data_IF_381685632346
#
_entry.id   IF_381685632346
#
_cell.length_a   1.000
_cell.length_b   1.000
_cell.length_c   1.000
_cell.angle_alpha   90.00
_cell.angle_beta   90.00
_cell.angle_gamma   90.00
#
_symmetry.space_group_name_H-M   'P 1'
#
loop_
_entity.id
_entity.type
_entity.pdbx_description
1 polymer ?
#
# COMPACT_ATOMS: atom_id res chain seq x y z
N UNK A 1 -57.25 -49.41 15.69
CA UNK A 1 -56.21 -49.67 15.94
C UNK A 1 -55.30 -48.59 15.28
N UNK A 2 -54.25 -48.12 15.96
CA UNK A 2 -53.08 -46.94 15.64
C UNK A 2 -53.41 -45.55 15.38
N UNK A 3 -52.75 -44.76 15.95
CA UNK A 3 -51.99 -44.36 17.28
C UNK A 3 -51.75 -42.94 17.08
N UNK A 4 -51.16 -42.00 17.62
CA UNK A 4 -50.59 -40.50 18.06
C UNK A 4 -49.22 -40.73 17.20
N UNK A 5 -48.47 -39.37 17.73
CA UNK A 5 -46.84 -39.15 17.57
C UNK A 5 -45.81 -38.89 16.14
N UNK A 6 -45.28 -37.91 16.08
CA UNK A 6 -44.63 -37.38 16.07
C UNK A 6 -43.50 -37.45 14.82
N UNK A 7 -42.88 -35.99 14.41
CA UNK A 7 -41.55 -35.78 13.79
C UNK A 7 -40.76 -35.93 12.82
N UNK A 8 -40.57 -34.70 11.99
CA UNK A 8 -39.15 -34.68 11.19
C UNK A 8 -38.43 -35.79 10.67
N UNK A 9 -38.65 -35.94 9.69
CA UNK A 9 -37.48 -37.02 8.85
C UNK A 9 -37.24 -36.06 7.31
N UNK A 10 -37.36 -35.06 7.03
CA UNK A 10 -36.90 -34.17 6.06
C UNK A 10 -35.57 -33.83 6.21
N UNK A 11 -34.59 -34.29 7.02
CA UNK A 11 -33.33 -33.52 7.47
C UNK A 11 -32.41 -34.56 6.73
N UNK A 12 -32.83 -35.77 6.45
CA UNK A 12 -31.65 -37.04 6.09
C UNK A 12 -30.89 -37.56 4.89
N UNK A 13 -31.48 -36.82 3.82
CA UNK A 13 -30.88 -37.25 2.41
C UNK A 13 -30.23 -36.19 1.36
N UNK A 14 -29.56 -35.26 2.41
CA UNK A 14 -28.42 -35.02 1.14
C UNK A 14 -27.39 -34.45 2.01
N UNK A 15 -26.66 -35.46 2.41
CA UNK A 15 -25.25 -35.09 2.59
C UNK A 15 -24.69 -36.21 1.70
N UNK A 16 -23.63 -35.44 0.99
CA UNK A 16 -22.29 -35.93 0.18
C UNK A 16 -23.02 -35.72 -1.26
N UNK A 17 -22.91 -34.92 -1.37
CA UNK A 17 -21.97 -34.05 -2.58
C UNK A 17 -21.90 -32.38 -2.85
N UNK A 18 -21.11 -32.12 -1.47
CA UNK A 18 -20.77 -30.64 -1.47
C UNK A 18 -19.76 -30.33 -1.36
N UNK A 19 -18.54 -31.26 -0.84
CA UNK A 19 -17.43 -31.13 -1.17
C UNK A 19 -16.33 -31.30 -2.19
N UNK A 20 -16.57 -30.70 -3.16
CA UNK A 20 -15.58 -30.43 -4.11
C UNK A 20 -15.87 -28.80 -4.62
N UNK A 21 -14.91 -28.33 -5.08
CA UNK A 21 -15.15 -26.48 -4.97
C UNK A 21 -15.27 -26.04 -3.97
N UNK A 22 -14.77 -26.15 -2.70
CA UNK A 22 -13.69 -24.99 -2.23
C UNK A 22 -12.06 -25.54 -2.16
N UNK A 23 -11.80 -25.19 -3.29
CA UNK A 23 -10.07 -25.18 -3.48
C UNK A 23 -9.72 -23.61 -2.34
N UNK A 24 -9.17 -23.89 -1.39
CA UNK A 24 -8.29 -22.70 -0.98
C UNK A 24 -7.45 -22.79 -2.24
N UNK A 25 -7.93 -21.51 -3.15
CA UNK A 25 -6.80 -21.03 -4.04
C UNK A 25 -5.98 -20.34 -2.88
N UNK A 26 -4.65 -21.05 -3.20
CA UNK A 26 -3.75 -19.95 -2.17
C UNK A 26 -3.38 -18.75 -2.83
N UNK A 27 -4.03 -17.74 -2.23
CA UNK A 27 -3.89 -16.64 -2.38
C UNK A 27 -2.63 -16.42 -1.67
N UNK A 28 -1.86 -16.64 -2.53
CA UNK A 28 -0.41 -16.20 -2.05
C UNK A 28 -0.71 -14.35 -2.62
N UNK A 29 -0.92 -13.98 -1.41
CA UNK A 29 -0.47 -12.52 -1.38
C UNK A 29 1.16 -12.07 -1.40
N UNK A 30 0.98 -11.85 -2.84
CA UNK A 30 2.39 -11.27 -2.87
C UNK A 30 2.76 -9.87 -2.17
N UNK A 31 2.92 -10.10 -0.67
CA UNK A 31 2.80 -8.91 0.14
C UNK A 31 4.81 -9.30 0.21
N UNK A 32 5.21 -8.31 -0.08
CA UNK A 32 6.86 -8.10 0.76
C UNK A 32 6.81 -7.16 1.69
N UNK A 33 7.81 -7.58 2.88
CA UNK A 33 8.26 -6.82 3.36
C UNK A 33 9.34 -5.95 3.15
N UNK A 34 9.97 -4.76 3.43
CA UNK A 34 10.92 -4.25 3.06
C UNK A 34 11.18 -3.15 4.51
N UNK A 35 12.21 -3.40 5.05
CA UNK A 35 13.31 -2.50 6.03
C UNK A 35 13.86 -1.48 5.36
N UNK A 36 13.88 0.06 5.70
CA UNK A 36 14.72 0.82 5.25
C UNK A 36 15.41 1.44 6.51
N UNK A 37 16.44 2.18 6.48
CA UNK A 37 16.76 2.86 7.87
C UNK A 37 16.37 4.71 7.54
N UNK A 38 16.19 5.08 8.82
CA UNK A 38 15.67 6.63 8.06
C UNK A 38 17.08 7.42 7.44
N UNK A 39 16.29 8.42 6.69
CA UNK A 39 17.51 8.57 5.85
C UNK A 39 17.71 7.96 4.68
N UNK A 40 17.86 6.93 4.69
CA UNK A 40 18.05 6.34 2.90
C UNK A 40 17.39 6.26 1.98
N UNK A 41 17.55 5.82 1.11
CA UNK A 41 17.07 5.87 -0.18
C UNK A 41 16.86 3.99 -0.29
N UNK A 42 15.40 4.33 -0.62
CA UNK A 42 14.54 2.46 -0.38
C UNK A 42 14.12 1.82 -2.06
N UNK A 43 14.33 1.36 -2.50
CA UNK A 43 13.79 0.70 -3.47
C UNK A 43 12.53 -0.36 -3.02
N UNK A 44 11.40 -0.12 -3.74
CA UNK A 44 10.03 -0.61 -3.60
C UNK A 44 10.12 -1.85 -5.04
N UNK A 45 10.19 -2.66 -4.93
CA UNK A 45 10.42 -3.85 -5.74
C UNK A 45 8.83 -4.11 -6.57
N UNK A 46 8.60 -4.10 -7.45
CA UNK A 46 7.40 -4.76 -8.18
C UNK A 46 7.85 -4.61 -9.72
N UNK A 47 7.58 -6.21 -9.87
CA UNK A 47 7.82 -6.65 -11.41
C UNK A 47 7.24 -7.43 -11.93
N UNK A 48 6.24 -7.69 -12.93
CA UNK A 48 5.57 -8.61 -13.53
C UNK A 48 6.21 -9.31 -14.75
N UNK A 49 5.93 -10.48 -14.97
CA UNK A 49 6.64 -11.33 -16.52
C UNK A 49 5.40 -11.08 -17.27
N UNK A 50 5.17 -10.32 -18.28
CA UNK A 50 4.24 -10.72 -19.35
C UNK A 50 5.33 -10.19 -20.52
N UNK A 51 5.10 -10.65 -21.90
CA UNK A 51 4.96 -10.00 -23.17
C UNK A 51 3.87 -8.52 -23.75
N UNK A 52 3.29 -8.00 -22.83
CA UNK A 52 2.47 -7.29 -22.93
C UNK A 52 2.70 -5.90 -22.67
N UNK A 53 2.40 -4.79 -23.35
CA UNK A 53 2.90 -3.30 -23.17
C UNK A 53 2.08 -2.68 -22.05
N UNK A 54 2.89 -2.47 -20.95
CA UNK A 54 2.44 -1.50 -19.93
C UNK A 54 1.99 -0.47 -20.60
N UNK A 55 0.78 0.06 -20.12
CA UNK A 55 0.13 0.88 -20.38
C UNK A 55 -0.34 1.95 -18.95
N UNK A 56 -0.64 1.40 -17.98
CA UNK A 56 -0.26 2.41 -16.58
C UNK A 56 0.25 1.95 -15.66
N UNK A 57 0.35 2.55 -15.38
CA UNK A 57 1.25 1.83 -13.84
C UNK A 57 0.89 3.20 -12.83
N UNK A 58 0.77 2.30 -11.35
CA UNK A 58 0.39 4.08 -10.02
C UNK A 58 0.64 2.90 -8.94
N UNK A 59 2.01 3.85 -8.38
CA UNK A 59 1.86 3.41 -6.88
C UNK A 59 1.09 4.28 -6.22
N UNK A 60 0.31 3.59 -4.84
CA UNK A 60 -0.45 4.24 -4.02
C UNK A 60 -0.27 3.88 -2.65
N UNK A 61 -1.17 4.57 -1.69
CA UNK A 61 -0.52 4.48 -0.30
C UNK A 61 -2.07 4.24 0.13
N UNK A 62 -2.39 3.20 0.28
CA UNK A 62 -4.10 2.91 0.45
C UNK A 62 -4.86 3.64 1.98
N UNK A 63 -3.42 3.86 2.55
CA UNK A 63 -3.63 4.21 4.18
C UNK A 63 -3.66 5.90 4.20
N UNK A 64 -3.19 6.58 3.21
CA UNK A 64 -3.15 7.50 3.10
C UNK A 64 -4.43 8.62 2.50
N UNK A 65 -5.60 7.93 2.78
CA UNK A 65 -7.03 8.86 2.36
C UNK A 65 -6.97 9.94 1.60
N UNK A 66 -5.87 10.10 1.02
CA UNK A 66 -5.47 11.23 -0.24
C UNK A 66 -5.66 10.80 -1.50
N UNK A 67 -5.93 11.82 -2.28
CA UNK A 67 -6.54 11.48 -3.95
C UNK A 67 -5.00 11.74 -4.68
N UNK A 68 -3.96 11.45 -4.00
CA UNK A 68 -2.46 11.71 -4.52
C UNK A 68 -2.23 10.12 -4.74
N UNK A 69 -1.17 9.71 -5.95
CA UNK A 69 -0.70 9.00 -6.17
C UNK A 69 0.87 9.27 -5.67
N UNK A 70 2.00 7.91 -5.41
CA UNK A 70 3.06 8.16 -5.15
C UNK A 70 3.95 7.98 -6.05
N UNK A 71 3.50 7.71 -7.45
CA UNK A 71 4.06 7.47 -8.53
C UNK A 71 2.92 7.31 -9.54
N UNK A 72 2.83 8.02 -10.37
CA UNK A 72 1.69 7.80 -11.59
C UNK A 72 2.62 8.15 -13.17
N UNK A 73 2.00 6.50 -14.34
CA UNK A 73 2.71 7.08 -15.55
C UNK A 73 1.37 6.10 -16.66
N UNK A 74 1.18 6.94 -17.16
CA UNK A 74 0.50 6.91 -18.48
C UNK A 74 0.32 7.23 -19.69
N UNK A 75 0.32 6.30 -21.06
CA UNK A 75 0.38 6.80 -21.92
C UNK A 75 2.24 7.46 -22.52
N UNK A 76 3.13 6.47 -22.06
CA UNK A 76 4.46 6.60 -21.70
C UNK A 76 5.01 8.08 -21.50
N UNK A 77 4.13 8.49 -20.51
CA UNK A 77 4.43 10.13 -19.33
C UNK A 77 4.47 9.58 -18.13
N UNK A 78 5.11 10.30 -17.28
CA UNK A 78 4.71 10.61 -15.64
C UNK A 78 4.22 11.94 -15.75
N UNK A 79 3.26 11.82 -14.42
CA UNK A 79 2.50 12.95 -13.94
C UNK A 79 2.62 13.37 -12.75
N UNK A 80 3.48 14.44 -12.54
CA UNK A 80 3.80 14.92 -11.31
C UNK A 80 2.80 15.76 -10.54
N UNK A 81 1.59 16.48 -11.27
CA UNK A 81 0.80 16.79 -10.87
C UNK A 81 -0.45 15.97 -10.15
N UNK A 82 -0.47 15.04 -10.39
CA UNK A 82 -0.95 13.88 -9.68
C UNK A 82 -0.47 12.92 -8.58
N UNK A 83 0.88 13.44 -7.78
CA UNK A 83 1.29 12.87 -7.32
C UNK A 83 1.69 13.78 -5.31
N UNK A 84 1.19 12.73 -4.81
CA UNK A 84 0.83 13.64 -3.84
C UNK A 84 2.19 14.44 -2.55
N UNK A 85 2.08 15.41 -2.26
CA UNK A 85 3.05 16.14 -2.19
C UNK A 85 4.29 15.83 -1.37
N UNK A 86 4.05 14.52 -0.06
CA UNK A 86 4.74 14.06 0.77
C UNK A 86 5.79 13.38 -0.35
N UNK A 87 5.52 13.44 -1.74
CA UNK A 87 6.55 12.00 -2.24
C UNK A 87 7.11 13.10 -3.48
N UNK A 88 6.78 14.63 -3.64
CA UNK A 88 7.09 15.23 -4.65
C UNK A 88 8.59 15.54 -4.72
N UNK A 89 9.34 15.25 -5.57
CA UNK A 89 10.90 15.43 -5.97
C UNK A 89 11.79 14.30 -5.14
N UNK A 90 10.74 12.69 -4.80
CA UNK A 90 11.16 12.37 -4.08
C UNK A 90 11.41 10.95 -4.39
N UNK A 91 10.37 10.52 -5.28
CA UNK A 91 9.89 9.13 -6.04
C UNK A 91 10.47 9.42 -7.65
N UNK A 92 11.25 8.09 -8.18
CA UNK A 92 11.65 7.53 -9.62
C UNK A 92 11.80 6.24 -9.76
N UNK A 93 11.31 6.19 -11.19
CA UNK A 93 11.60 4.50 -11.67
C UNK A 93 13.01 4.29 -11.10
N UNK A 94 13.03 2.76 -11.18
CA UNK A 94 14.82 1.97 -10.72
C UNK A 94 14.93 2.13 -12.30
N UNK A 95 14.45 1.52 -13.02
CA UNK A 95 14.72 2.12 -14.55
C UNK A 95 13.36 2.43 -15.46
N UNK A 96 13.81 3.53 -15.64
CA UNK A 96 13.03 4.55 -16.88
C UNK A 96 12.21 3.77 -18.20
N UNK A 97 13.04 2.57 -18.27
CA UNK A 97 12.29 2.42 -19.82
C UNK A 97 11.49 0.63 -19.24
N UNK A 98 11.28 0.42 -18.12
CA UNK A 98 10.78 -0.88 -17.41
C UNK A 98 10.92 -1.69 -18.27
N UNK A 99 11.91 -2.38 -18.72
CA UNK A 99 12.36 -3.26 -18.64
C UNK A 99 11.54 -4.34 -18.30
N UNK A 100 11.99 -5.92 -19.14
CA UNK A 100 11.41 -7.01 -18.11
C UNK A 100 10.27 -6.84 -17.15
N UNK A 101 9.29 -6.04 -17.29
CA UNK A 101 8.03 -5.24 -16.70
C UNK A 101 8.53 -4.63 -15.01
N UNK A 102 9.88 -4.26 -15.09
CA UNK A 102 9.94 -3.68 -13.74
C UNK A 102 9.64 -2.54 -13.62
N UNK A 103 9.01 -2.19 -12.51
CA UNK A 103 8.15 -0.62 -12.47
C UNK A 103 8.64 -0.34 -11.29
N UNK A 104 9.44 -0.73 -10.73
CA UNK A 104 10.20 -1.08 -8.98
C UNK A 104 10.54 0.68 -9.21
N UNK A 105 10.14 1.22 -8.07
CA UNK A 105 10.27 2.75 -7.08
C UNK A 105 11.24 2.61 -6.60
N UNK A 106 12.11 4.12 -6.63
CA UNK A 106 13.14 4.82 -5.86
C UNK A 106 12.73 5.29 -5.06
N UNK A 107 12.12 5.12 -3.21
CA UNK A 107 11.77 6.83 -2.43
C UNK A 107 12.78 6.81 -1.62
N UNK A 108 13.62 8.19 -1.87
CA UNK A 108 15.00 8.88 -1.53
C UNK A 108 14.24 9.05 0.26
N UNK A 109 15.56 9.36 0.73
CA UNK A 109 15.80 10.28 2.07
C UNK A 109 14.23 9.72 2.66
N UNK A 110 14.27 8.18 2.64
CA UNK A 110 12.77 7.82 3.79
C UNK A 110 12.94 8.58 5.39
N UNK A 111 11.58 8.77 5.69
CA UNK A 111 11.18 9.18 6.95
C UNK A 111 10.24 8.47 7.89
N UNK A 112 9.56 8.25 9.15
CA UNK A 112 8.87 7.62 9.69
C UNK A 112 7.63 7.68 8.76
N UNK A 113 7.46 8.57 8.73
CA UNK A 113 5.98 8.63 7.96
C UNK A 113 6.10 8.35 6.57
N UNK A 114 6.71 7.72 6.53
CA UNK A 114 6.82 7.07 4.98
C UNK A 114 6.74 5.45 5.15
N UNK A 115 6.80 4.85 6.45
CA UNK A 115 6.16 3.51 7.26
C UNK A 115 4.80 3.28 6.42
N UNK A 116 4.31 2.23 6.20
CA UNK A 116 2.88 1.71 5.63
C UNK A 116 3.31 0.85 4.54
N UNK A 117 1.72 0.62 3.91
CA UNK A 117 1.32 -0.05 2.96
C UNK A 117 1.36 0.55 1.71
N UNK A 118 2.60 0.00 0.88
CA UNK A 118 2.31 0.51 -0.94
C UNK A 118 1.36 -0.15 -1.72
N UNK A 119 0.41 0.45 -2.91
CA UNK A 119 -0.16 -0.70 -3.66
C UNK A 119 1.00 -0.35 -5.15
N UNK A 120 1.40 -1.10 -6.22
CA UNK A 120 1.83 -1.26 -7.38
C UNK A 120 0.56 -1.77 -7.76
N UNK A 121 -0.43 -1.15 -8.53
CA UNK A 121 -0.97 -1.55 -9.50
C UNK A 121 -0.48 -1.42 -11.18
N UNK A 122 -0.85 -2.14 -12.12
CA UNK A 122 -0.27 -2.38 -13.54
C UNK A 122 -1.57 -2.46 -13.96
N UNK A 123 -1.71 -1.86 -15.33
CA UNK A 123 -2.19 -2.27 -16.32
C UNK A 123 -1.46 -2.21 -17.91
N UNK A 124 -1.66 -4.24 -18.08
CA UNK A 124 -1.13 -4.14 -19.61
C UNK A 124 -2.33 -3.99 -20.66
N UNK A 125 -1.26 -4.05 -21.48
CA UNK A 125 -2.60 -4.22 -22.85
C UNK A 125 -1.47 -4.91 -24.11
N UNK A 126 -2.54 -5.86 -24.56
CA UNK A 126 -2.27 -6.54 -25.14
C UNK A 126 -2.54 -5.58 -26.57
N UNK A 127 -1.40 -5.72 -28.02
CA UNK A 127 -1.96 -5.00 -29.28
C UNK A 127 -2.91 -5.67 -30.07
N UNK A 128 -2.71 -7.31 -30.21
CA UNK A 128 -3.24 -7.63 -30.82
C UNK A 128 -4.95 -8.10 -30.31
N UNK A 129 -4.90 -8.83 -28.97
CA UNK A 129 -6.23 -8.49 -28.60
C UNK A 129 -7.29 -6.80 -28.60
N UNK A 130 -8.37 -7.29 -28.77
CA UNK A 130 -9.36 -6.34 -28.83
C UNK A 130 -8.78 -5.06 -27.92
N UNK A 131 -8.86 -3.58 -28.42
CA UNK A 131 -8.51 -2.27 -27.60
C UNK A 131 -8.86 -2.18 -25.99
N UNK A 132 -9.97 -2.92 -25.97
CA UNK A 132 -10.44 -2.70 -24.40
C UNK A 132 -10.36 -4.26 -23.14
N UNK A 133 -9.43 -5.26 -23.86
CA UNK A 133 -8.75 -6.19 -22.69
C UNK A 133 -7.39 -5.49 -22.19
N UNK A 134 -7.81 -5.25 -20.96
CA UNK A 134 -6.93 -4.78 -19.92
C UNK A 134 -6.70 -5.79 -18.58
N UNK A 135 -5.64 -6.32 -18.55
CA UNK A 135 -5.13 -6.97 -17.65
C UNK A 135 -4.50 -6.13 -16.65
N UNK A 136 -5.03 -5.90 -15.13
CA UNK A 136 -4.90 -5.61 -14.25
C UNK A 136 -4.12 -6.91 -13.48
N UNK A 137 -3.20 -5.82 -12.56
CA UNK A 137 -2.05 -6.53 -11.95
C UNK A 137 -1.70 -5.45 -10.27
N UNK A 138 -2.34 -5.94 -9.43
CA UNK A 138 -1.88 -5.11 -8.06
C UNK A 138 -0.83 -6.33 -7.60
N UNK A 139 0.20 -5.72 -6.84
CA UNK A 139 1.21 -5.76 -5.70
C UNK A 139 1.19 -4.74 -4.79
N UNK A 140 1.33 -5.64 -3.54
CA UNK A 140 1.61 -4.97 -1.78
C UNK A 140 2.81 -4.79 -1.41
N UNK A 141 3.19 -3.60 -1.19
CA UNK A 141 4.45 -3.61 -0.22
C UNK A 141 4.27 -3.03 0.84
N UNK A 142 4.96 -3.92 1.85
CA UNK A 142 5.14 -3.20 2.87
C UNK A 142 6.09 -2.35 3.73
N UNK A 143 6.34 -1.37 3.75
CA UNK A 143 7.74 -0.36 4.23
C UNK A 143 7.66 0.12 6.02
N UNK A 144 8.98 -0.73 6.42
CA UNK A 144 9.29 -0.18 7.95
C UNK A 144 10.17 0.56 7.69
N UNK A 145 10.04 1.71 8.17
CA UNK A 145 11.62 2.70 8.38
C UNK A 145 12.13 2.72 9.81
N UNK A 146 13.06 2.07 10.03
CA UNK A 146 13.73 1.68 11.20
C UNK A 146 14.83 3.12 11.45
N UNK A 147 15.23 2.95 12.23
CA UNK A 147 16.17 4.26 13.22
C UNK A 147 16.33 4.94 14.15
N UNK A 148 16.95 4.98 15.41
CA UNK A 148 17.43 5.51 16.50
C UNK A 148 17.35 6.55 16.19
N UNK A 149 16.24 7.67 17.42
CA UNK A 149 16.13 8.88 17.67
C UNK A 149 17.65 8.94 18.07
N UNK A 150 18.32 9.47 17.62
CA UNK A 150 19.54 10.41 18.92
C UNK A 150 18.98 11.57 19.26
N UNK A 151 18.64 11.76 20.45
CA UNK A 151 18.06 12.85 20.59
C UNK A 151 19.27 13.93 21.11
N UNK A 152 18.55 15.26 20.33
CA UNK A 152 19.93 16.38 20.11
C UNK A 152 19.12 16.78 21.78
N UNK A 153 20.04 16.51 22.88
CA UNK A 153 20.02 16.67 24.04
C UNK A 153 19.88 18.76 23.98
N UNK A 154 19.04 19.15 24.09
CA UNK A 154 19.09 20.20 24.28
C UNK A 154 19.32 20.32 26.05
N UNK A 155 20.77 20.73 26.33
CA UNK A 155 21.29 20.47 27.51
C UNK A 155 20.70 21.05 28.35
N UNK A 156 20.22 20.02 29.55
CA UNK A 156 19.52 20.11 31.15
C UNK A 156 18.45 20.92 31.04
N UNK A 157 17.07 19.85 31.29
CA UNK A 157 16.49 19.76 32.55
C UNK A 157 15.04 19.63 32.43
N UNK A 158 14.80 17.80 32.69
CA UNK A 158 13.52 17.11 33.00
C UNK A 158 13.93 16.27 31.30
N UNK A 159 13.69 15.18 31.21
CA UNK A 159 12.71 14.20 32.37
C UNK A 159 13.80 12.55 31.93
N UNK A 160 13.94 12.26 33.20
CA UNK A 160 14.34 10.62 33.48
C UNK A 160 13.43 10.04 33.38
N UNK A 161 13.90 8.68 31.84
CA UNK A 161 13.43 6.89 32.20
C UNK A 161 11.59 7.29 31.58
N UNK A 162 11.79 6.22 30.83
CA UNK A 162 10.72 5.70 30.55
C UNK A 162 10.68 4.16 29.52
N UNK A 163 11.75 3.31 29.97
CA UNK A 163 11.14 2.21 29.56
C UNK A 163 10.26 1.28 29.31
N UNK A 164 9.58 1.49 28.16
CA UNK A 164 8.24 0.82 28.12
C UNK A 164 6.95 1.13 28.70
N UNK A 165 6.68 2.15 27.92
CA UNK A 165 5.01 1.92 27.33
C UNK A 165 4.48 3.45 26.78
N UNK A 166 3.47 3.48 25.92
CA UNK A 166 2.46 3.97 24.79
C UNK A 166 2.62 5.52 24.66
N UNK A 167 2.36 5.86 22.87
CA UNK A 167 0.59 6.41 23.37
C UNK A 167 0.65 7.12 21.83
N UNK A 168 -0.76 6.57 21.82
CA UNK A 168 -1.32 7.08 20.59
C UNK A 168 -1.74 8.71 20.53
N UNK A 169 -1.00 9.63 19.46
CA UNK A 169 -1.15 10.63 19.71
C UNK A 169 -2.28 11.47 18.43
N UNK A 170 -3.19 11.95 19.20
CA UNK A 170 -3.87 12.33 18.22
C UNK A 170 -4.54 13.86 19.79
N UNK A 171 -4.37 15.18 19.54
CA UNK A 171 -4.27 16.11 19.87
C UNK A 171 -4.91 17.34 18.62
N UNK A 172 -5.93 17.17 18.26
CA UNK A 172 -6.15 18.14 17.33
C UNK A 172 -6.14 19.38 18.77
N UNK A 173 -4.97 20.72 17.67
CA UNK A 173 -5.36 22.14 18.15
C UNK A 173 -4.91 22.98 17.29
N UNK A 174 -5.16 23.71 16.51
CA UNK A 174 -4.62 24.75 15.79
C UNK A 174 -4.88 26.07 16.20
N UNK A 175 -3.82 26.57 16.68
CA UNK A 175 -3.13 27.50 16.78
C UNK A 175 -4.17 28.88 16.89
N UNK A 176 -4.46 29.62 18.14
CA UNK A 176 -5.26 30.66 18.27
C UNK A 176 -3.66 31.44 18.25
N UNK A 177 -3.87 32.71 16.81
CA UNK A 177 -3.34 33.86 17.02
C UNK A 177 -3.06 34.73 16.35
N UNK A 178 -5.12 34.68 15.16
CA UNK A 178 -4.83 35.94 14.82
C UNK A 178 -6.17 37.01 15.23
N UNK A 179 -5.86 37.43 15.45
CA UNK A 179 -6.72 39.18 15.95
C UNK A 179 -6.66 39.55 17.28
N UNK A 180 -5.39 40.73 17.69
CA UNK A 180 -5.18 41.45 17.88
C UNK A 180 -3.96 42.33 17.58
N UNK A 181 -4.03 43.35 16.46
CA UNK A 181 -2.99 44.23 16.68
C UNK A 181 -3.09 44.84 14.72
N UNK A 182 -4.26 45.83 14.74
CA UNK A 182 -3.97 46.39 13.34
C UNK A 182 -5.55 46.86 12.40
N UNK A 183 -6.03 47.73 13.05
CA UNK A 183 -7.47 48.70 12.64
C UNK A 183 -8.58 48.47 13.75
#
# INVERSE_FOLDING_TARGET
FRAQSTHDTWCFFIRLISDAFFSPHNLITLQQDVQAKFGEDVTLQCQITTDERISVVKWSRPDLNTDGYVYFYRNKRFYENYQHPSFHGRVKLRHPEMKDGDVSIILKNVTFNDTGMYECHIAVRNPVRSKRAHTEISLFIDLTVTGEFVELTLSSHIIKTSKHKSVKLQTKNLMIDYLLLGK
#
